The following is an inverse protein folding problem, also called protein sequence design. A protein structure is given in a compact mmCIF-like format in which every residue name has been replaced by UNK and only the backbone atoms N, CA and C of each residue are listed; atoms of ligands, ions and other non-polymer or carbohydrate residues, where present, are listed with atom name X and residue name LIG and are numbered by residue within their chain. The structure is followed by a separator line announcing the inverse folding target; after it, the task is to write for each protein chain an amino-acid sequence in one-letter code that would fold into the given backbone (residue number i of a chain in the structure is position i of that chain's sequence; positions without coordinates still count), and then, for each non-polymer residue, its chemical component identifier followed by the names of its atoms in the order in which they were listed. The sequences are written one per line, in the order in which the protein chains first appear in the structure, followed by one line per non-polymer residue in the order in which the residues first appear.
data_IF_278117895019
#
_entry.id   IF_278117895019
#
_cell.length_a   1.000
_cell.length_b   1.000
_cell.length_c   1.000
_cell.angle_alpha   90.00
_cell.angle_beta   90.00
_cell.angle_gamma   90.00
#
_symmetry.space_group_name_H-M   'P 1'
#
loop_
_entity.id
_entity.type
_entity.pdbx_description
1 polymer ?
#
# COMPACT_ATOMS: atom_id res chain seq x y z
N UNK A 1 8.63 -10.54 -13.02
CA UNK A 1 8.16 -9.43 -11.79
C UNK A 1 7.66 -7.76 -12.28
N UNK A 2 8.73 -7.30 -13.49
CA UNK A 2 8.40 -6.11 -14.16
C UNK A 2 7.15 -6.36 -14.95
N UNK A 3 7.05 -6.88 -15.88
CA UNK A 3 5.71 -6.83 -16.97
C UNK A 3 4.54 -7.35 -16.51
N UNK A 4 4.22 -8.63 -15.17
CA UNK A 4 3.77 -8.42 -14.39
C UNK A 4 3.02 -7.66 -13.45
N UNK A 5 4.05 -6.68 -13.38
CA UNK A 5 3.68 -5.53 -12.45
C UNK A 5 3.16 -4.60 -13.28
N UNK A 6 3.42 -4.07 -14.11
CA UNK A 6 3.02 -3.05 -15.08
C UNK A 6 1.61 -3.50 -15.80
N UNK A 7 1.45 -4.77 -16.13
CA UNK A 7 0.03 -5.04 -16.41
C UNK A 7 -1.17 -5.04 -15.13
N UNK A 8 -0.15 -5.32 -13.73
CA UNK A 8 -1.41 -5.17 -12.97
C UNK A 8 -1.48 -3.15 -12.74
N UNK A 9 -0.76 -2.86 -12.20
CA UNK A 9 -0.73 -1.56 -12.38
C UNK A 9 -1.72 -0.60 -13.16
N UNK A 10 -1.41 -0.83 -14.89
CA UNK A 10 -2.42 -0.42 -15.95
C UNK A 10 -3.53 -0.80 -15.77
N UNK A 11 -3.82 -2.13 -14.81
CA UNK A 11 -5.55 -2.51 -15.07
C UNK A 11 -6.04 -2.16 -13.51
N UNK A 12 -5.05 -1.59 -12.70
CA UNK A 12 -5.87 -1.23 -11.01
C UNK A 12 -5.68 0.15 -11.07
N UNK A 13 -5.32 1.29 -12.00
CA UNK A 13 -4.74 2.60 -11.59
C UNK A 13 -6.30 2.70 -12.01
N UNK A 14 -7.49 2.63 -13.11
CA UNK A 14 -8.38 3.04 -13.18
C UNK A 14 -9.51 2.89 -12.02
N UNK A 15 -8.90 1.83 -10.71
CA UNK A 15 -9.61 1.70 -10.05
C UNK A 15 -8.89 2.78 -9.06
N UNK A 16 -8.22 3.08 -8.55
CA UNK A 16 -7.38 3.52 -7.38
C UNK A 16 -7.38 4.79 -7.68
N UNK A 17 -8.12 5.54 -8.91
CA UNK A 17 -8.15 7.31 -9.29
C UNK A 17 -9.26 7.13 -8.67
N UNK A 18 -10.58 6.35 -8.74
CA UNK A 18 -12.04 6.51 -8.89
C UNK A 18 -11.95 6.76 -6.32
N UNK A 19 -11.19 6.42 -5.96
CA UNK A 19 -11.11 6.61 -4.76
C UNK A 19 -10.55 8.18 -3.89
N UNK A 20 -11.56 8.22 -3.07
CA UNK A 20 -11.17 9.39 -1.96
C UNK A 20 -10.00 8.87 -0.78
N UNK A 21 -8.31 9.01 -1.14
CA UNK A 21 -7.59 8.02 -0.50
C UNK A 21 -7.69 8.81 0.47
N UNK A 22 -7.90 9.83 0.56
CA UNK A 22 -7.91 10.99 1.97
C UNK A 22 -9.16 10.87 2.81
N UNK A 23 -10.16 10.28 2.28
CA UNK A 23 -11.33 10.40 2.64
C UNK A 23 -12.15 9.10 2.85
N UNK A 24 -10.92 7.99 2.80
CA UNK A 24 -11.58 6.54 2.79
C UNK A 24 -12.27 6.10 3.96
N UNK A 25 -13.75 6.04 3.92
CA UNK A 25 -14.21 5.84 5.39
C UNK A 25 -14.42 4.71 5.26
N UNK A 26 -14.06 3.48 4.93
CA UNK A 26 -14.19 1.77 4.95
C UNK A 26 -13.34 1.69 5.81
N UNK A 27 -11.85 1.94 5.00
CA UNK A 27 -10.69 1.33 5.97
C UNK A 27 -10.51 2.30 7.14
N UNK A 28 -11.12 3.74 7.23
CA UNK A 28 -11.13 4.38 8.20
C UNK A 28 -11.55 3.27 9.61
N UNK A 29 -12.95 2.67 8.87
CA UNK A 29 -14.03 2.52 10.26
C UNK A 29 -13.31 0.86 10.35
N UNK A 30 -12.99 0.31 9.79
CA UNK A 30 -12.30 -0.99 10.00
C UNK A 30 -11.28 -0.69 11.04
N UNK A 31 -10.27 -0.20 10.41
CA UNK A 31 -8.84 0.05 11.28
C UNK A 31 -9.49 0.21 12.72
N UNK A 32 -10.32 1.31 13.16
CA UNK A 32 -11.12 2.05 14.80
C UNK A 32 -12.13 1.11 15.36
N UNK A 33 -12.93 0.40 14.33
CA UNK A 33 -13.29 -0.94 15.09
C UNK A 33 -13.33 -2.29 15.20
N UNK A 34 -12.48 -3.35 14.45
CA UNK A 34 -11.98 -4.33 14.80
C UNK A 34 -11.12 -5.21 15.48
N UNK A 35 -10.20 -3.82 16.16
CA UNK A 35 -9.91 -4.79 17.57
C UNK A 35 -10.60 -4.47 18.63
N UNK A 36 -11.76 -3.64 18.42
CA UNK A 36 -12.59 -3.99 19.72
C UNK A 36 -13.57 -5.01 19.82
N UNK A 37 -13.59 -5.40 18.41
CA UNK A 37 -14.79 -6.99 17.99
C UNK A 37 -13.83 -8.39 18.46
N UNK A 38 -12.57 -8.24 18.18
CA UNK A 38 -11.52 -9.35 18.00
C UNK A 38 -9.74 -8.55 18.34
N UNK A 39 -9.50 -8.56 19.97
CA UNK A 39 -8.63 -8.22 20.42
C UNK A 39 -7.40 -8.95 19.45
N UNK A 40 -7.71 -10.16 20.16
CA UNK A 40 -6.88 -11.45 20.12
C UNK A 40 -6.96 -11.39 18.66
N UNK A 41 -7.66 -11.53 17.97
CA UNK A 41 -7.31 -11.79 16.29
C UNK A 41 -6.64 -10.65 15.93
N UNK A 42 -7.29 -9.40 16.38
CA UNK A 42 -6.20 -8.27 15.61
C UNK A 42 -4.60 -8.22 16.35
N UNK A 43 -3.93 -8.96 17.57
CA UNK A 43 -2.86 -9.19 18.20
C UNK A 43 -2.24 -10.24 17.24
N UNK A 44 -2.78 -11.41 16.94
CA UNK A 44 -2.48 -12.50 16.40
C UNK A 44 -1.94 -11.61 14.97
N UNK A 45 -2.83 -11.33 14.00
CA UNK A 45 -2.60 -10.94 12.72
C UNK A 45 -1.57 -9.59 12.74
N UNK A 46 -1.62 -8.48 13.40
CA UNK A 46 -0.25 -7.82 13.88
C UNK A 46 1.19 -8.17 14.09
N UNK A 47 0.96 -9.51 14.94
CA UNK A 47 2.36 -10.32 15.07
C UNK A 47 2.63 -11.22 14.00
N UNK A 48 2.10 -11.62 13.14
CA UNK A 48 2.27 -12.30 12.07
C UNK A 48 2.36 -11.33 10.62
N UNK A 49 2.06 -10.24 11.04
CA UNK A 49 2.75 -9.26 9.83
C UNK A 49 4.38 -8.80 10.50
N UNK A 50 4.33 -8.19 11.47
CA UNK A 50 5.84 -8.64 11.82
C UNK A 50 6.39 -9.42 11.49
N UNK A 51 5.94 -10.42 11.95
CA UNK A 51 6.92 -11.61 11.48
C UNK A 51 7.27 -11.75 10.01
N UNK A 52 6.23 -12.05 8.74
CA UNK A 52 6.92 -11.94 7.70
C UNK A 52 7.78 -10.64 7.62
N UNK A 53 7.22 -9.34 7.95
CA UNK A 53 7.90 -8.08 8.14
C UNK A 53 9.79 -8.50 8.00
N UNK A 54 10.30 -8.99 8.89
CA UNK A 54 11.11 -9.85 9.75
C UNK A 54 12.02 -10.23 8.65
N UNK A 55 10.90 -11.14 7.84
CA UNK A 55 11.65 -12.14 6.75
C UNK A 55 11.96 -11.68 5.42
N UNK A 56 11.46 -10.20 5.12
CA UNK A 56 12.11 -9.58 4.26
C UNK A 56 13.57 -9.03 3.89
N UNK A 57 13.91 -8.61 2.69
CA UNK A 57 15.58 -8.79 2.23
C UNK A 57 14.82 -7.18 2.97
N UNK A 58 16.01 -6.53 3.80
CA UNK A 58 16.05 -5.14 4.75
C UNK A 58 15.87 -3.94 3.14
N UNK A 59 16.91 -4.53 1.70
CA UNK A 59 17.28 -3.75 0.81
C UNK A 59 15.94 -3.31 0.32
N UNK A 60 15.43 -4.22 0.10
CA UNK A 60 13.56 -4.60 -0.78
C UNK A 60 13.15 -3.57 0.09
N UNK A 61 12.95 -3.73 1.33
CA UNK A 61 11.72 -3.58 2.16
C UNK A 61 11.78 -1.24 2.20
N UNK A 62 13.26 -1.04 2.15
CA UNK A 62 13.81 0.33 1.99
C UNK A 62 13.38 1.09 0.47
N UNK A 63 13.27 0.02 -0.50
CA UNK A 63 13.37 0.69 -1.70
C UNK A 63 11.64 0.33 -2.05
N UNK A 64 10.92 -0.55 -1.18
CA UNK A 64 9.28 -0.11 -1.18
C UNK A 64 9.00 1.27 -0.25
N UNK A 65 9.54 1.48 0.75
CA UNK A 65 9.67 2.57 1.44
C UNK A 65 9.83 4.02 0.37
N UNK A 66 11.18 3.96 0.14
CA UNK A 66 11.39 5.37 -1.38
C UNK A 66 10.27 5.00 -1.97
N UNK A 67 9.58 4.00 -2.78
CA UNK A 67 8.76 4.20 -3.57
C UNK A 67 7.30 5.02 -3.19
N UNK A 68 6.58 4.12 -2.53
CA UNK A 68 5.59 5.01 -1.45
C UNK A 68 6.02 6.82 -1.10
N UNK A 69 7.36 6.78 -0.90
CA UNK A 69 7.77 8.62 -0.20
C UNK A 69 7.60 9.39 -1.52
N UNK A 70 8.05 8.34 -2.55
CA UNK A 70 8.31 9.33 -3.92
C UNK A 70 6.60 9.64 -4.64
N UNK A 71 5.30 8.58 -3.88
CA UNK A 71 4.22 8.68 -4.91
C UNK A 71 3.38 9.85 -3.85
N UNK A 72 3.91 9.89 -2.22
CA UNK A 72 3.24 10.76 -1.39
C UNK A 72 3.68 12.43 -2.20
N UNK A 73 5.01 12.37 -2.27
CA UNK A 73 5.03 13.86 -3.39
C UNK A 73 4.34 13.93 -4.11
N UNK A 74 4.33 12.88 -5.12
CA UNK A 74 2.94 13.57 -6.43
C UNK A 74 2.15 13.71 -6.10
N UNK A 75 1.18 12.81 -5.01
CA UNK A 75 -0.17 12.69 -4.67
C UNK A 75 -0.37 14.01 -3.80
N UNK A 76 0.75 14.63 -3.04
CA UNK A 76 0.18 15.49 -2.48
C UNK A 76 -0.42 16.81 -3.18
N UNK A 77 -1.43 17.24 -2.86
CA UNK A 77 -2.14 18.30 -3.31
C UNK A 77 -3.04 17.95 -4.69
N UNK A 78 -2.90 16.32 -4.88
CA UNK A 78 -4.05 16.07 -5.76
C UNK A 78 -5.22 15.40 -5.59
N UNK A 79 -6.06 15.82 -5.96
CA UNK A 79 -7.51 15.11 -5.63
C UNK A 79 -7.70 13.83 -5.08
N UNK A 80 -7.80 14.13 -4.32
CA UNK A 80 -8.68 12.43 -3.41
C UNK A 80 -7.13 11.73 -2.60
N UNK A 81 -6.09 12.42 -3.06
CA UNK A 81 -4.58 11.99 -2.68
C UNK A 81 -4.11 11.26 -3.72
N UNK A 82 -4.46 11.11 -4.86
CA UNK A 82 -4.11 9.99 -5.84
C UNK A 82 -2.46 10.17 -6.37
N UNK A 83 -1.71 9.26 -6.51
CA UNK A 83 -0.45 9.56 -6.83
C UNK A 83 -0.22 9.70 -8.52
N UNK A 84 0.69 10.06 -9.23
CA UNK A 84 0.98 9.69 -10.64
C UNK A 84 0.52 8.52 -11.12
N UNK A 85 0.55 7.62 -12.28
CA UNK A 85 0.73 6.64 -12.97
C UNK A 85 1.69 5.80 -13.31
N UNK A 86 2.66 6.59 -13.13
CA UNK A 86 4.34 6.70 -13.07
C UNK A 86 4.78 5.61 -11.75
N UNK A 87 4.72 6.69 -10.66
CA UNK A 87 4.12 6.54 -9.38
C UNK A 87 3.86 5.05 -8.38
N UNK A 88 2.71 5.23 -8.80
CA UNK A 88 1.78 3.94 -8.55
C UNK A 88 2.31 2.87 -8.58
N UNK A 89 2.64 2.74 -10.47
CA UNK A 89 3.17 1.87 -10.81
C UNK A 89 4.99 0.99 -10.48
N UNK A 90 5.75 2.13 -10.59
CA UNK A 90 6.75 2.19 -9.18
C UNK A 90 6.48 1.05 -8.32
N UNK A 91 5.73 1.95 -6.95
CA UNK A 91 5.24 1.56 -5.91
C UNK A 91 4.54 -0.06 -6.33
N UNK A 92 4.16 -0.27 -6.97
CA UNK A 92 3.36 -1.91 -7.37
C UNK A 92 4.60 -2.90 -7.15
N UNK A 93 5.38 -2.61 -7.89
CA UNK A 93 6.68 -3.28 -8.76
C UNK A 93 7.83 -3.45 -7.59
N UNK A 94 7.83 -2.41 -6.41
CA UNK A 94 8.63 -2.70 -5.51
C UNK A 94 8.17 -3.18 -4.42
N UNK A 95 6.99 -3.53 -3.97
CA UNK A 95 6.04 -4.09 -3.71
C UNK A 95 5.73 -5.91 -4.14
N UNK A 96 6.12 -5.69 -5.05
CA UNK A 96 6.12 -7.09 -5.74
C UNK A 96 7.59 -7.73 -5.65
N UNK A 97 9.02 -6.98 -5.62
CA UNK A 97 10.00 -7.10 -5.40
C UNK A 97 10.39 -7.76 -3.76
N UNK A 98 9.49 -6.94 -3.10
CA UNK A 98 9.87 -6.99 -1.59
C UNK A 98 9.13 -8.35 -0.80
N UNK A 99 8.02 -8.78 -1.61
CA UNK A 99 7.26 -10.49 -1.06
C UNK A 99 7.64 -11.09 -2.20
#
# INVERSE_FOLDING_TARGET
IGDASSAFSEAAYPVAQKIDWGKSTTIAKYLAETSAKDPKGVAKAVDALLESGLSMDPALVKAAVQAHEKALKSAAGAKGLMTSKADFAAVNEALARMI
#
